data_IF_295922201543
#
_entry.id   IF_295922201543
#
_cell.length_a   1.000
_cell.length_b   1.000
_cell.length_c   1.000
_cell.angle_alpha   90.00
_cell.angle_beta   90.00
_cell.angle_gamma   90.00
#
_symmetry.space_group_name_H-M   'P 1'
#
loop_
_entity.id
_entity.type
_entity.pdbx_description
1 polymer ?
#
# COMPACT_ATOMS: atom_id res chain seq x y z
N UNK A 1 -2.72 -19.17 23.22
CA UNK A 1 -2.15 -18.39 22.41
C UNK A 1 -2.13 -18.09 21.10
N UNK A 2 -2.22 -16.89 21.18
CA UNK A 2 -2.03 -16.53 19.25
C UNK A 2 -0.84 -16.66 18.28
N UNK A 3 -1.46 -18.41 17.24
CA UNK A 3 0.08 -18.21 16.91
C UNK A 3 0.04 -17.22 15.71
N UNK A 4 1.03 -16.49 15.60
CA UNK A 4 1.42 -15.48 14.94
C UNK A 4 2.44 -16.38 13.80
N UNK A 5 0.98 -16.49 12.79
CA UNK A 5 1.76 -17.15 11.46
C UNK A 5 3.11 -16.45 11.22
N UNK A 6 3.96 -17.32 10.96
CA UNK A 6 5.41 -16.59 10.33
C UNK A 6 4.80 -15.90 8.94
N UNK A 7 5.58 -15.05 8.54
CA UNK A 7 5.51 -14.60 7.47
C UNK A 7 6.01 -15.40 6.40
N UNK A 8 4.50 -15.90 4.77
CA UNK A 8 4.89 -16.82 4.14
C UNK A 8 5.32 -15.85 2.45
N UNK A 9 6.42 -16.11 2.31
CA UNK A 9 7.09 -15.45 1.16
C UNK A 9 6.23 -15.84 -0.16
N UNK A 10 5.81 -17.08 -0.36
CA UNK A 10 4.81 -17.45 -1.07
C UNK A 10 3.75 -16.56 -1.43
N UNK A 11 2.69 -16.54 -0.30
CA UNK A 11 1.42 -15.81 0.38
C UNK A 11 2.16 -13.88 -0.11
N UNK A 12 2.67 -13.54 0.12
CA UNK A 12 3.57 -12.11 -0.13
C UNK A 12 3.35 -11.75 -1.30
N UNK A 13 3.85 -12.78 -1.93
CA UNK A 13 4.44 -12.37 -3.75
C UNK A 13 2.85 -12.73 -4.17
N UNK A 14 2.22 -13.86 -3.88
CA UNK A 14 0.38 -13.51 -4.48
C UNK A 14 0.01 -12.22 -4.45
N UNK A 15 -0.24 -11.60 -3.10
CA UNK A 15 -0.70 -10.40 -2.50
C UNK A 15 -0.08 -9.56 -3.47
N UNK A 16 1.12 -9.47 -3.38
CA UNK A 16 1.81 -8.25 -4.47
C UNK A 16 1.34 -8.27 -5.24
N UNK A 17 1.67 -9.35 -6.19
CA UNK A 17 1.01 -9.94 -7.57
C UNK A 17 -0.06 -9.16 -8.30
N UNK A 18 -1.01 -9.32 -7.02
CA UNK A 18 -2.83 -8.85 -7.31
C UNK A 18 -2.49 -6.88 -6.86
N UNK A 19 -1.76 -6.07 -5.89
CA UNK A 19 -1.83 -5.00 -6.04
C UNK A 19 -0.62 -5.00 -7.34
N UNK A 20 0.13 -5.40 -7.86
CA UNK A 20 0.51 -4.66 -9.23
C UNK A 20 -0.43 -5.03 -10.31
N UNK A 21 -1.02 -5.92 -10.49
CA UNK A 21 -1.82 -6.05 -11.48
C UNK A 21 -2.98 -5.20 -11.77
N UNK A 22 -3.71 -4.54 -10.26
CA UNK A 22 -4.49 -3.21 -10.09
C UNK A 22 -3.77 -2.45 -10.40
N UNK A 23 -2.40 -1.96 -10.44
CA UNK A 23 -1.38 -0.89 -10.23
C UNK A 23 -1.53 -1.19 -12.52
N UNK A 24 -1.79 -1.88 -12.96
CA UNK A 24 -1.60 -2.10 -14.06
C UNK A 24 -2.14 -1.72 -15.11
N UNK A 25 -3.89 -1.91 -14.41
CA UNK A 25 -5.34 -1.78 -15.18
C UNK A 25 -6.06 -0.76 -14.03
N UNK A 26 -5.14 -0.21 -13.92
CA UNK A 26 -5.39 1.24 -13.19
C UNK A 26 -5.96 2.30 -14.35
N UNK A 27 -6.05 3.75 -13.76
CA UNK A 27 -6.70 4.79 -13.90
C UNK A 27 -5.65 5.42 -14.93
N UNK A 28 -5.55 5.61 -16.56
CA UNK A 28 -4.99 5.75 -17.01
C UNK A 28 -3.44 6.93 -16.85
N UNK A 29 -4.50 8.03 -16.40
CA UNK A 29 -4.00 9.48 -16.10
C UNK A 29 -3.46 9.49 -14.67
N UNK A 30 -3.72 8.51 -14.20
CA UNK A 30 -3.33 8.68 -12.59
C UNK A 30 -1.91 7.46 -12.70
N UNK A 31 -1.10 7.98 -11.49
CA UNK A 31 0.30 6.85 -11.42
C UNK A 31 -0.33 5.91 -11.14
N UNK A 32 0.40 4.68 -11.72
CA UNK A 32 0.46 3.27 -11.79
C UNK A 32 0.89 3.09 -9.90
N UNK A 33 -0.23 3.03 -9.23
CA UNK A 33 -0.37 2.37 -7.48
C UNK A 33 -1.69 1.26 -7.02
N UNK A 34 -1.25 0.23 -7.01
CA UNK A 34 -2.22 -0.69 -6.54
C UNK A 34 -1.89 -0.95 -5.09
N UNK A 35 -3.06 -1.18 -4.18
CA UNK A 35 -2.89 -1.73 -2.86
C UNK A 35 -4.26 -2.54 -2.41
N UNK A 36 -4.17 -3.89 -1.68
CA UNK A 36 -4.50 -4.51 -1.53
C UNK A 36 -4.55 -4.23 0.44
N UNK A 37 -5.42 -4.79 0.73
CA UNK A 37 -5.36 -5.38 2.31
C UNK A 37 -5.93 -6.67 2.76
N UNK A 38 -5.05 -7.54 3.35
CA UNK A 38 -5.55 -8.79 3.60
C UNK A 38 -5.74 -9.05 5.43
N UNK A 39 -6.54 -9.54 5.33
CA UNK A 39 -6.98 -10.33 6.90
C UNK A 39 -7.46 -11.65 6.90
N UNK A 40 -6.94 -12.53 7.76
CA UNK A 40 -6.72 -14.07 7.70
C UNK A 40 -6.83 -14.40 6.07
N UNK A 41 -5.98 -14.55 5.44
CA UNK A 41 -5.38 -14.57 4.33
C UNK A 41 -6.46 -14.39 2.95
N UNK A 42 -7.56 -13.49 3.62
CA UNK A 42 -7.91 -12.96 2.67
C UNK A 42 -8.10 -11.44 2.44
N UNK A 43 -8.08 -11.33 0.74
CA UNK A 43 -7.89 -9.96 0.48
C UNK A 43 -9.71 -9.10 0.99
N UNK A 44 -9.28 -7.76 1.87
CA UNK A 44 -10.71 -7.48 2.34
C UNK A 44 -11.04 -5.99 1.84
N UNK A 45 -9.93 -5.70 1.07
CA UNK A 45 -9.92 -4.46 0.67
C UNK A 45 -9.18 -3.83 -0.59
N UNK A 46 -9.41 -3.46 -1.91
CA UNK A 46 -8.36 -3.51 -2.91
C UNK A 46 -8.64 -1.96 -3.44
N UNK A 47 -7.54 -1.29 -3.61
CA UNK A 47 -7.06 0.19 -4.31
C UNK A 47 -6.17 0.67 -5.57
N UNK A 48 -6.51 1.20 -5.98
CA UNK A 48 -6.05 2.10 -7.07
C UNK A 48 -5.75 3.35 -7.12
N UNK A 49 -4.45 4.52 -7.29
CA UNK A 49 -4.89 5.83 -7.37
C UNK A 49 -5.50 6.33 -8.21
N UNK A 50 -6.61 7.12 -7.80
CA UNK A 50 -7.62 7.77 -8.84
C UNK A 50 -7.71 8.99 -7.97
N UNK A 51 -6.62 9.76 -7.57
CA UNK A 51 -6.54 11.67 -6.91
C UNK A 51 -7.44 12.39 -8.13
N UNK A 52 -6.77 12.06 -10.06
CA UNK A 52 -6.81 12.87 -10.87
C UNK A 52 -8.21 12.52 -11.60
N UNK A 53 -8.70 11.17 -11.22
CA UNK A 53 -9.83 10.82 -12.12
C UNK A 53 -11.51 10.96 -10.79
N UNK A 54 -11.02 11.09 -9.27
CA UNK A 54 -11.95 11.54 -8.45
C UNK A 54 -12.22 13.22 -8.07
N UNK A 55 -11.12 13.99 -8.64
CA UNK A 55 -10.71 15.03 -7.69
C UNK A 55 -10.67 14.92 -6.53
N UNK A 56 -10.03 14.18 -5.78
CA UNK A 56 -9.89 14.11 -4.50
C UNK A 56 -8.35 13.81 -3.97
N UNK A 57 -7.73 14.64 -3.21
CA UNK A 57 -6.15 14.84 -2.89
C UNK A 57 -5.63 13.73 -2.42
N UNK A 58 -6.83 12.79 -1.49
CA UNK A 58 -6.51 11.50 -0.77
C UNK A 58 -6.76 9.90 -0.88
N UNK A 59 -7.21 10.48 -2.59
CA UNK A 59 -7.53 9.02 -3.42
C UNK A 59 -6.85 8.22 -3.37
N UNK A 60 -5.69 8.11 -2.52
CA UNK A 60 -4.47 7.54 -3.22
C UNK A 60 -4.98 5.65 -2.68
N UNK A 61 -4.04 4.84 -3.48
CA UNK A 61 -4.61 3.49 -3.76
C UNK A 61 -4.56 2.99 -2.21
N UNK A 62 -3.94 3.09 -1.37
CA UNK A 62 -3.84 2.57 -0.12
C UNK A 62 -5.36 3.32 0.74
N UNK A 63 -5.35 4.28 0.79
CA UNK A 63 -6.59 5.14 0.93
C UNK A 63 -7.94 4.38 0.65
N UNK A 64 -8.01 3.86 -0.38
CA UNK A 64 -9.11 3.20 -0.92
C UNK A 64 -9.81 1.82 -0.75
N UNK A 65 -8.24 1.42 -0.69
CA UNK A 65 -8.55 -0.04 -0.57
C UNK A 65 -8.15 -0.03 1.07
N UNK A 66 -8.25 0.88 2.35
CA UNK A 66 -8.43 0.87 3.31
C UNK A 66 -9.27 1.34 4.13
N UNK A 67 -10.48 2.08 3.14
CA UNK A 67 -11.54 2.16 2.99
C UNK A 67 -12.87 1.02 2.56
N UNK A 68 -12.69 0.82 1.85
CA UNK A 68 -13.19 -0.42 1.36
C UNK A 68 -12.72 -1.87 2.36
N UNK A 69 -11.93 -1.99 2.62
CA UNK A 69 -11.68 -2.90 3.98
C UNK A 69 -12.63 -2.67 4.93
N UNK A 70 -12.13 -1.56 5.77
CA UNK A 70 -13.27 -0.82 7.04
C UNK A 70 -14.59 -1.15 6.58
N UNK A 71 -15.21 -1.15 5.39
CA UNK A 71 -16.70 -1.19 4.93
C UNK A 71 -17.09 -2.19 5.39
N UNK A 72 -16.12 -3.02 4.63
CA UNK A 72 -16.80 -4.85 4.70
C UNK A 72 -16.63 -5.21 5.81
N UNK A 73 -15.51 -4.86 6.72
CA UNK A 73 -15.48 -5.73 8.03
C UNK A 73 -16.47 -4.87 9.05
N UNK A 74 -17.06 -3.74 8.67
CA UNK A 74 -17.61 -2.92 9.01
C UNK A 74 -17.16 -2.55 10.64
N UNK A 75 -15.48 -2.28 10.82
CA UNK A 75 -14.81 -1.47 11.57
C UNK A 75 -13.32 -0.98 10.85
N UNK A 76 -13.60 0.38 11.63
CA UNK A 76 -12.65 1.33 10.85
C UNK A 76 -10.99 0.83 11.48
N UNK A 77 -11.09 -0.08 12.65
CA UNK A 77 -10.01 -0.65 12.81
C UNK A 77 -9.62 -1.88 12.23
N UNK A 78 -7.98 -2.32 11.99
CA UNK A 78 -8.61 -3.74 11.25
C UNK A 78 -6.78 -4.17 11.32
N UNK A 79 -7.35 -4.94 13.21
CA UNK A 79 -6.02 -5.61 13.64
C UNK A 79 -5.84 -7.19 12.59
N UNK A 80 -4.45 -7.31 12.94
CA UNK A 80 -3.54 -8.76 11.98
C UNK A 80 -3.85 -8.27 10.81
N UNK A 81 -4.00 -7.23 10.29
CA UNK A 81 -4.09 -7.00 8.31
C UNK A 81 -2.67 -6.62 8.04
N UNK A 82 -2.62 -7.02 6.54
CA UNK A 82 -1.50 -6.79 5.90
C UNK A 82 -1.78 -5.54 5.15
N UNK A 83 -1.13 -4.84 4.64
CA UNK A 83 -2.04 -3.78 3.74
C UNK A 83 -0.29 -3.66 2.52
N UNK A 84 -0.69 -4.84 1.40
CA UNK A 84 0.79 -4.50 0.47
C UNK A 84 0.46 -3.70 -0.64
N UNK A 85 1.33 -2.39 -0.67
CA UNK A 85 1.03 -1.71 -2.16
C UNK A 85 2.31 -1.67 -3.02
N UNK A 86 2.29 -1.68 -3.94
CA UNK A 86 3.22 -1.48 -4.94
C UNK A 86 4.41 -0.52 -4.99
N UNK A 87 4.31 0.90 -4.21
CA UNK A 87 4.65 1.76 -3.77
C UNK A 87 5.32 2.40 -2.46
N UNK A 88 6.07 2.71 -1.87
CA UNK A 88 6.39 2.97 -0.86
C UNK A 88 5.50 4.43 -0.25
N UNK A 89 4.48 4.13 0.63
CA UNK A 89 3.73 5.47 1.49
C UNK A 89 4.17 6.22 1.42
N UNK A 90 3.78 7.42 1.01
CA UNK A 90 3.29 8.93 2.07
C UNK A 90 3.08 9.13 3.08
N UNK A 91 3.18 10.11 3.81
CA UNK A 91 2.79 10.45 5.03
C UNK A 91 1.05 10.19 5.38
N UNK A 92 0.65 10.59 4.43
CA UNK A 92 -1.19 10.69 4.58
C UNK A 92 -1.87 9.43 5.08
N UNK A 93 -0.97 8.46 3.95
CA UNK A 93 -1.33 7.16 3.74
C UNK A 93 -0.28 5.80 5.02
N UNK A 94 0.34 6.30 5.66
CA UNK A 94 0.71 5.54 6.48
C UNK A 94 0.30 6.26 7.71
N UNK A 95 -0.21 7.38 7.82
CA UNK A 95 -0.73 8.58 9.13
C UNK A 95 -2.57 7.11 9.06
N UNK A 96 -2.92 6.91 7.83
CA UNK A 96 -3.97 6.31 7.86
C UNK A 96 -4.18 5.20 7.86
N UNK A 97 -2.56 4.35 8.12
CA UNK A 97 -2.50 2.89 8.15
C UNK A 97 -2.30 2.77 9.79
N UNK A 98 -1.94 3.73 10.23
CA UNK A 98 -2.06 3.74 12.26
C UNK A 98 -3.14 3.96 12.73
N UNK A 99 -4.25 4.82 12.08
CA UNK A 99 -5.08 5.45 12.33
C UNK A 99 -6.26 3.46 12.22
N UNK A 100 -6.15 3.01 11.30
CA UNK A 100 -6.98 2.23 10.66
C UNK A 100 -6.01 0.09 11.50
N UNK A 101 -4.83 0.56 12.42
CA UNK A 101 -4.48 -0.30 12.83
C UNK A 101 -3.62 -1.58 12.15
N UNK A 102 -3.40 -1.18 10.99
CA UNK A 102 -2.20 -2.15 10.40
C UNK A 102 -1.08 -2.77 10.85
N UNK A 103 -1.13 -4.14 10.88
CA UNK A 103 -0.25 -4.93 11.76
C UNK A 103 1.15 -4.87 10.86
N UNK A 104 0.91 -5.06 9.67
CA UNK A 104 2.12 -5.36 8.74
C UNK A 104 1.87 -4.50 7.09
N UNK A 105 2.87 -3.93 6.89
CA UNK A 105 3.02 -3.23 5.23
C UNK A 105 4.00 -3.98 4.93
N UNK A 106 3.83 -4.25 3.48
CA UNK A 106 4.53 -4.99 2.56
C UNK A 106 4.47 -3.96 1.20
N UNK A 107 5.77 -3.27 0.84
CA UNK A 107 5.87 -2.36 -0.26
C UNK A 107 6.89 -2.92 -1.06
N UNK A 108 6.41 -2.83 -2.55
CA UNK A 108 7.39 -2.90 -3.94
C UNK A 108 8.29 -1.74 -3.95
N UNK A 109 8.32 -0.91 -4.41
CA UNK A 109 9.21 0.37 -5.36
C UNK A 109 9.75 1.01 -3.75
N UNK A 110 10.42 1.77 -3.19
CA UNK A 110 10.99 2.82 -2.61
C UNK A 110 10.55 4.32 -3.54
N UNK A 111 9.72 4.86 -2.46
CA UNK A 111 10.04 6.29 -2.85
C UNK A 111 10.58 7.59 -2.35
N UNK A 112 11.95 7.64 -3.06
CA UNK A 112 12.78 8.59 -2.56
C UNK A 112 12.11 10.20 -2.19
N UNK A 113 11.28 10.75 -2.61
CA UNK A 113 10.54 12.04 -2.70
C UNK A 113 9.84 12.56 -1.04
N UNK A 114 8.95 10.93 -1.21
CA UNK A 114 7.30 10.87 -0.42
C UNK A 114 7.29 10.32 0.56
N UNK A 115 8.02 9.03 -0.09
CA UNK A 115 7.94 7.72 1.28
C UNK A 115 8.58 7.90 2.87
N UNK A 116 7.51 7.36 3.86
CA UNK A 116 7.98 7.21 4.98
C UNK A 116 8.18 6.16 5.55
N UNK A 117 8.20 4.98 5.12
CA UNK A 117 8.36 4.10 5.52
C UNK A 117 10.08 3.40 5.45
N UNK A 118 10.99 4.48 5.42
CA UNK A 118 12.34 4.13 5.39
C UNK A 118 12.72 5.52 4.45
N UNK A 119 12.80 6.01 3.44
CA UNK A 119 13.12 6.87 2.33
C UNK A 119 13.37 8.15 3.22
N UNK A 120 12.31 8.76 3.31
CA UNK A 120 12.48 10.53 4.16
C UNK A 120 12.38 10.11 5.23
N UNK A 121 11.71 9.58 5.80
CA UNK A 121 11.82 9.12 7.47
C UNK A 121 11.44 7.79 7.81
N UNK A 122 11.09 7.35 8.99
CA UNK A 122 10.99 5.59 9.36
C UNK A 122 10.07 6.08 10.54
N UNK A 123 8.82 7.34 9.86
CA UNK A 123 7.36 6.95 11.15
C UNK A 123 6.85 5.57 11.20
N UNK A 124 6.65 4.44 10.92
CA UNK A 124 6.09 3.21 11.19
C UNK A 124 6.71 2.83 12.30
N UNK A 125 8.08 3.30 13.01
CA UNK A 125 8.68 2.42 14.20
C UNK A 125 9.18 3.98 15.09
N UNK A 126 8.28 4.48 14.99
CA UNK A 126 8.74 6.19 15.53
C UNK A 126 8.26 5.65 17.09
N UNK A 127 8.84 5.70 18.09
CA UNK A 127 8.47 5.39 19.57
C UNK A 127 7.09 6.43 20.22
N UNK A 128 7.07 7.71 19.62
CA UNK A 128 6.15 8.74 20.17
C UNK A 128 4.59 8.30 19.62
N UNK A 129 4.60 7.66 18.49
CA UNK A 129 3.40 7.51 17.97
C UNK A 129 3.20 5.71 18.34
N UNK A 130 1.74 5.42 18.92
CA UNK A 130 1.17 4.22 20.28
C UNK A 130 1.05 3.21 19.01
N UNK A 131 0.74 3.62 17.90
CA UNK A 131 0.60 1.85 17.10
C UNK A 131 1.87 2.30 16.40
N UNK A 132 2.66 0.52 16.30
CA UNK A 132 3.82 1.20 15.01
C UNK A 132 3.37 -0.56 14.12
N UNK A 133 3.82 -0.11 12.74
CA UNK A 133 3.53 -1.04 11.92
C UNK A 133 5.26 -1.35 11.37
N UNK A 134 4.61 -2.97 11.20
CA UNK A 134 5.77 -3.76 10.51
C UNK A 134 5.94 -3.76 9.52
N UNK A 135 7.32 -3.50 9.11
CA UNK A 135 7.51 -3.15 7.45
C UNK A 135 8.33 -3.98 7.09
N UNK A 136 8.11 -4.47 5.45
CA UNK A 136 9.11 -4.84 4.71
C UNK A 136 8.81 -4.38 3.28
N UNK A 137 10.39 -4.25 2.82
CA UNK A 137 10.25 -3.56 1.62
C UNK A 137 10.76 -4.59 0.04
N UNK A 138 10.70 -4.00 -0.58
CA UNK A 138 11.68 -4.53 -1.98
C UNK A 138 11.03 -6.15 -3.00
N UNK A 139 9.39 -6.18 -2.29
CA UNK A 139 9.05 -7.41 -2.61
C UNK A 139 8.49 -6.68 -4.21
N UNK A 140 8.88 -7.52 -5.27
CA UNK A 140 8.32 -7.38 -7.05
C UNK A 140 8.92 -5.83 -7.34
N UNK A 141 10.05 -5.58 -6.37
CA UNK A 141 10.41 -4.03 -6.54
C UNK A 141 10.62 -3.63 -8.37
N UNK A 142 11.52 -4.07 -8.74
CA UNK A 142 11.80 -4.05 -10.33
C UNK A 142 10.09 -3.64 -10.89
N UNK A 143 9.56 -4.55 -10.78
CA UNK A 143 8.31 -4.22 -11.27
C UNK A 143 7.39 -3.22 -11.38
N UNK A 144 7.43 -2.66 -9.76
CA UNK A 144 6.49 -1.48 -9.31
C UNK A 144 7.40 -0.41 -9.95
N UNK A 145 8.41 -0.31 -10.16
CA UNK A 145 9.62 0.66 -10.86
C UNK A 145 9.54 0.85 -12.23
N UNK A 146 9.46 -0.37 -13.07
CA UNK A 146 9.00 -0.37 -14.32
C UNK A 146 7.96 0.05 -14.77
N UNK A 147 6.57 -0.21 -14.05
CA UNK A 147 5.03 0.58 -14.08
C UNK A 147 5.29 2.27 -14.10
N UNK A 148 5.86 2.59 -12.70
CA UNK A 148 6.07 4.05 -12.60
C UNK A 148 7.03 5.00 -13.96
N UNK A 149 8.40 3.87 -14.45
CA UNK A 149 9.04 4.38 -15.07
C UNK A 149 8.43 4.76 -16.67
N UNK A 150 7.78 3.80 -17.16
CA UNK A 150 6.75 3.78 -18.50
C UNK A 150 5.74 4.69 -18.58
N UNK A 151 5.50 5.15 -16.88
CA UNK A 151 4.29 6.15 -17.09
C UNK A 151 4.54 7.49 -16.77
N UNK A 152 5.79 7.86 -16.27
CA UNK A 152 6.40 8.97 -16.25
C UNK A 152 7.23 9.45 -18.08
N UNK A 153 7.47 8.55 -18.40
CA UNK A 153 8.09 8.61 -19.69
C UNK A 153 6.91 8.89 -20.65
N UNK A 154 5.59 8.49 -20.95
CA UNK A 154 4.83 8.57 -21.63
C UNK A 154 4.34 9.91 -21.09
N UNK A 155 4.61 10.32 -19.87
CA UNK A 155 3.68 11.98 -20.00
C UNK A 155 5.00 13.09 -20.21
N UNK A 156 6.34 12.48 -20.05
CA UNK A 156 7.12 13.67 -20.91
C UNK A 156 7.33 13.45 -22.04
N UNK A 157 6.92 12.55 -23.01
CA UNK A 157 6.92 12.50 -24.39
C UNK A 157 5.61 13.32 -24.82
N UNK A 158 4.55 13.90 -24.34
CA UNK A 158 3.54 14.76 -24.67
C UNK A 158 3.92 15.78 -24.67
#
# INVERSE_FOLDING_TARGET
>A
MTHREKPNHQADVYFMNRALNLARNGIVDDVPVGAIVVVGGEIVGEGVNQGRASHDPTAHAEIIALRRAAARLENYRLPLSTLYVTLEPCLMCLGAMMEGRIHRLVFGARDPKRGVAGSLYDLHNDPRFTHRIKVESGLCEEESRELLRQFFEKKRGR
#
